data_IF_601616621209
#
_entry.id   IF_601616621209
#
_cell.length_a   1.000
_cell.length_b   1.000
_cell.length_c   1.000
_cell.angle_alpha   90.00
_cell.angle_beta   90.00
_cell.angle_gamma   90.00
#
_symmetry.space_group_name_H-M   'P 1'
#
loop_
_entity.id
_entity.type
_entity.pdbx_description
1 polymer ?
#
# COMPACT_ATOMS: atom_id res chain seq x y z
N UNK A 1 14.53 -21.60 13.66
CA UNK A 1 13.30 -22.29 13.23
C UNK A 1 13.33 -22.74 11.60
N UNK A 2 13.75 -23.77 11.40
CA UNK A 2 13.66 -24.56 9.64
C UNK A 2 12.46 -24.51 9.31
N UNK A 3 12.03 -23.15 8.67
CA UNK A 3 10.36 -23.51 7.98
C UNK A 3 9.74 -25.16 7.25
N UNK A 4 8.82 -25.38 7.91
CA UNK A 4 8.00 -26.92 6.91
C UNK A 4 8.19 -26.45 5.63
N UNK A 5 8.82 -27.61 4.89
CA UNK A 5 9.07 -28.14 3.69
C UNK A 5 8.10 -28.58 3.07
N UNK A 6 7.29 -28.43 2.43
CA UNK A 6 6.18 -28.70 1.44
C UNK A 6 4.79 -28.17 1.44
N UNK A 7 4.49 -26.96 2.23
CA UNK A 7 3.64 -26.12 1.84
C UNK A 7 3.66 -24.98 0.65
N UNK A 8 2.93 -25.15 -0.11
CA UNK A 8 2.52 -23.86 -1.68
C UNK A 8 3.12 -22.57 -0.95
N UNK A 9 3.07 -22.24 0.67
CA UNK A 9 3.41 -21.15 1.14
C UNK A 9 5.12 -20.87 0.67
N UNK A 10 5.70 -21.80 -0.05
CA UNK A 10 7.03 -21.74 -0.17
C UNK A 10 7.77 -21.60 -1.51
N UNK A 11 6.69 -21.73 -2.61
CA UNK A 11 6.94 -22.15 -4.31
C UNK A 11 8.19 -20.59 -4.41
N UNK A 12 9.31 -21.02 -4.60
CA UNK A 12 10.46 -20.07 -4.79
C UNK A 12 9.95 -19.01 -6.33
N UNK A 13 9.49 -19.41 -7.04
CA UNK A 13 8.80 -18.70 -8.33
C UNK A 13 7.74 -17.56 -7.58
N UNK A 14 7.09 -18.21 -7.10
CA UNK A 14 5.59 -17.66 -6.80
C UNK A 14 6.56 -15.98 -5.75
N UNK A 15 7.05 -16.99 -4.75
CA UNK A 15 7.77 -15.50 -4.00
C UNK A 15 8.90 -14.85 -4.39
N UNK A 16 9.71 -15.04 -5.81
CA UNK A 16 10.49 -14.49 -6.29
C UNK A 16 9.20 -13.27 -6.92
N UNK A 17 8.68 -13.99 -7.67
CA UNK A 17 7.55 -12.83 -8.66
C UNK A 17 7.30 -11.73 -7.29
N UNK A 18 6.92 -11.99 -6.32
CA UNK A 18 5.87 -11.06 -4.98
C UNK A 18 7.28 -10.21 -5.03
N UNK A 19 8.55 -10.52 -4.25
CA UNK A 19 9.63 -9.56 -4.12
C UNK A 19 9.70 -8.55 -5.33
N UNK A 20 9.68 -9.07 -6.94
CA UNK A 20 9.55 -8.26 -7.61
C UNK A 20 8.34 -7.09 -7.62
N UNK A 21 7.12 -8.13 -7.59
CA UNK A 21 6.07 -6.91 -7.83
C UNK A 21 6.13 -5.85 -6.72
N UNK A 22 6.65 -5.93 -5.02
CA UNK A 22 6.63 -5.54 -3.82
C UNK A 22 7.79 -4.51 -4.21
N UNK A 23 8.98 -4.64 -5.00
CA UNK A 23 9.84 -3.34 -5.30
C UNK A 23 9.61 -2.94 -6.42
N UNK A 24 8.68 -3.31 -7.48
CA UNK A 24 8.01 -2.49 -8.36
C UNK A 24 6.96 -1.32 -7.99
N UNK A 25 6.13 -1.63 -6.79
CA UNK A 25 5.13 -0.85 -5.76
C UNK A 25 5.70 -0.46 -4.56
N UNK A 26 7.22 0.04 -4.50
CA UNK A 26 7.75 0.32 -3.36
C UNK A 26 7.32 1.96 -2.88
N UNK A 27 7.04 2.15 -2.10
CA UNK A 27 6.53 3.22 -1.32
C UNK A 27 7.25 4.51 -1.50
N UNK A 28 8.38 4.61 -1.72
CA UNK A 28 9.45 5.75 -2.32
C UNK A 28 8.95 5.93 -3.77
N UNK A 29 8.52 5.31 -4.43
CA UNK A 29 8.32 5.54 -5.43
C UNK A 29 6.74 6.24 -5.82
N UNK A 30 6.27 6.44 -5.41
CA UNK A 30 5.06 6.94 -4.57
C UNK A 30 5.45 8.58 -4.24
N UNK A 31 6.12 8.65 -3.87
CA UNK A 31 6.94 9.96 -3.26
C UNK A 31 7.30 10.77 -4.36
N UNK A 32 7.91 10.26 -5.32
CA UNK A 32 8.25 10.91 -6.45
C UNK A 32 7.71 11.06 -7.43
N UNK A 33 6.27 11.00 -7.54
CA UNK A 33 5.33 10.91 -8.80
C UNK A 33 4.36 11.63 -7.90
N UNK A 34 3.61 11.82 -6.48
CA UNK A 34 2.96 12.55 -6.29
C UNK A 34 3.23 14.22 -6.35
N UNK A 35 4.72 14.44 -6.88
CA UNK A 35 5.32 15.86 -7.27
C UNK A 35 4.19 16.31 -8.36
N UNK A 36 3.23 16.92 -8.02
CA UNK A 36 2.67 17.88 -9.02
C UNK A 36 2.28 17.79 -10.68
N UNK A 37 1.66 16.60 -11.13
CA UNK A 37 2.08 16.15 -12.31
C UNK A 37 0.16 15.89 -12.86
N UNK A 38 0.29 16.43 -13.76
CA UNK A 38 -0.86 16.12 -14.92
C UNK A 38 -1.59 14.90 -14.60
N UNK A 39 -1.10 13.92 -14.09
CA UNK A 39 -0.98 12.32 -14.10
C UNK A 39 -2.22 12.54 -12.62
N UNK A 40 -2.16 13.23 -11.77
CA UNK A 40 -2.47 13.68 -10.40
C UNK A 40 -4.00 13.64 -10.53
N UNK A 41 -4.68 14.56 -11.59
CA UNK A 41 -5.90 14.97 -12.03
C UNK A 41 -6.21 13.67 -12.26
N UNK A 42 -6.08 13.01 -12.52
CA UNK A 42 -6.26 11.85 -13.32
C UNK A 42 -6.64 10.47 -11.96
N UNK A 43 -6.09 10.99 -10.93
CA UNK A 43 -6.89 10.09 -9.78
C UNK A 43 -7.88 10.52 -8.98
N UNK A 44 -8.69 11.85 -9.92
CA UNK A 44 -10.19 12.00 -9.22
C UNK A 44 -10.84 11.86 -10.09
N UNK A 45 -10.44 10.96 -11.11
CA UNK A 45 -11.53 10.40 -12.16
C UNK A 45 -12.07 9.45 -12.14
N UNK A 46 -13.76 8.89 -12.39
CA UNK A 46 -14.41 7.66 -11.71
C UNK A 46 -13.88 6.70 -12.11
N UNK A 47 -12.87 6.81 -13.10
CA UNK A 47 -12.33 5.26 -13.96
C UNK A 47 -10.64 5.49 -13.75
N UNK A 48 -10.51 5.17 -12.28
CA UNK A 48 -9.23 4.77 -11.97
C UNK A 48 -8.39 3.82 -12.59
N UNK A 49 -9.28 2.40 -12.77
CA UNK A 49 -8.38 1.41 -13.43
C UNK A 49 -7.97 1.16 -14.64
N UNK A 50 -8.70 2.24 -15.36
CA UNK A 50 -8.32 1.84 -16.89
C UNK A 50 -7.12 3.35 -16.76
N UNK A 51 -7.12 4.18 -16.39
CA UNK A 51 -5.92 4.76 -15.66
C UNK A 51 -4.52 4.55 -15.33
N UNK A 52 -4.84 3.24 -14.08
CA UNK A 52 -3.76 2.14 -13.90
C UNK A 52 -3.39 1.14 -14.58
N UNK A 53 -4.10 0.64 -15.60
CA UNK A 53 -4.01 0.29 -16.83
C UNK A 53 -2.96 0.74 -17.58
N UNK A 54 -3.40 1.91 -18.39
CA UNK A 54 -2.10 2.35 -19.10
C UNK A 54 -0.71 2.60 -18.27
N UNK A 55 -0.52 2.94 -16.90
CA UNK A 55 0.44 3.16 -16.35
C UNK A 55 1.52 2.16 -16.66
N UNK A 56 2.66 2.38 -16.97
CA UNK A 56 3.94 1.39 -17.04
C UNK A 56 4.11 0.83 -16.06
N UNK A 57 4.55 1.06 -14.64
CA UNK A 57 4.08 -0.12 -13.85
C UNK A 57 3.57 -0.95 -13.82
N UNK A 58 2.05 -1.07 -14.08
CA UNK A 58 1.42 -1.81 -14.69
C UNK A 58 1.51 -2.82 -15.29
N UNK A 59 1.63 -2.74 -16.81
CA UNK A 59 1.86 -2.97 -17.35
C UNK A 59 3.15 -4.21 -17.37
N UNK A 60 4.09 -3.44 -16.73
CA UNK A 60 5.41 -4.63 -16.31
C UNK A 60 5.37 -5.04 -15.61
N UNK A 61 4.11 -5.26 -14.37
CA UNK A 61 3.50 -6.31 -13.34
C UNK A 61 2.80 -7.20 -13.67
N UNK A 62 1.70 -6.58 -14.84
CA UNK A 62 1.05 -7.90 -15.53
C UNK A 62 2.06 -8.74 -16.59
N UNK A 63 3.22 -8.18 -16.90
CA UNK A 63 4.38 -9.34 -17.31
C UNK A 63 4.83 -10.17 -17.26
N UNK A 64 4.73 -9.60 -15.43
CA UNK A 64 5.58 -10.63 -14.30
C UNK A 64 4.58 -11.55 -13.76
N UNK A 65 3.31 -11.60 -14.06
CA UNK A 65 2.28 -12.31 -13.66
C UNK A 65 2.13 -13.55 -14.59
N UNK A 66 2.30 -13.26 -15.89
CA UNK A 66 2.76 -13.74 -16.98
C UNK A 66 2.92 -15.34 -16.69
N UNK A 67 3.55 -15.58 -16.16
CA UNK A 67 4.78 -16.69 -16.27
C UNK A 67 4.26 -17.31 -15.27
N UNK A 68 3.31 -16.82 -13.96
CA UNK A 68 2.70 -18.23 -13.66
C UNK A 68 1.40 -18.74 -13.80
N UNK A 69 1.31 -20.00 -13.34
CA UNK A 69 0.19 -20.82 -13.44
C UNK A 69 -1.21 -20.42 -12.51
N UNK A 70 -2.39 -20.52 -13.01
CA UNK A 70 -3.78 -20.26 -12.32
C UNK A 70 -3.38 -20.47 -10.62
N UNK A 71 -3.17 -21.86 -10.49
CA UNK A 71 -2.76 -22.00 -8.84
C UNK A 71 -1.87 -21.35 -8.05
N UNK A 72 -1.29 -20.87 -8.78
CA UNK A 72 0.29 -19.76 -7.96
C UNK A 72 -0.20 -18.73 -8.00
N UNK A 73 -1.09 -18.10 -9.42
CA UNK A 73 -2.11 -16.79 -9.56
C UNK A 73 -3.05 -16.50 -8.31
N UNK A 74 -3.39 -17.87 -8.12
CA UNK A 74 -4.97 -17.87 -7.03
C UNK A 74 -4.09 -17.85 -5.55
N UNK A 75 -3.28 -18.84 -5.66
CA UNK A 75 -2.25 -17.95 -3.91
C UNK A 75 -1.67 -16.56 -3.67
N UNK A 76 -1.78 -15.71 -4.92
CA UNK A 76 -0.57 -14.80 -4.80
C UNK A 76 -1.34 -14.16 -4.91
N UNK A 77 -2.65 -13.53 -5.13
CA UNK A 77 -4.38 -13.11 -5.16
C UNK A 77 -4.42 -13.03 -3.48
N UNK A 78 -4.48 -14.27 -3.13
CA UNK A 78 -5.61 -14.36 -1.41
C UNK A 78 -3.99 -13.67 -0.73
N UNK A 79 -2.47 -13.98 -0.86
CA UNK A 79 -1.56 -13.45 -0.24
C UNK A 79 -1.65 -12.05 -0.16
N UNK A 80 -1.54 -11.34 -1.51
CA UNK A 80 -1.74 -9.77 -1.92
C UNK A 80 -3.41 -9.24 -0.89
N UNK A 81 -4.16 -10.23 -1.11
CA UNK A 81 -5.26 -9.65 0.06
C UNK A 81 -4.88 -9.05 0.95
N UNK A 82 -4.41 -10.60 1.87
CA UNK A 82 -3.83 -10.15 3.42
C UNK A 82 -2.93 -9.44 3.82
N UNK A 83 -1.89 -9.32 2.54
CA UNK A 83 -0.89 -8.05 3.20
C UNK A 83 -1.59 -7.01 2.99
N UNK A 84 -2.45 -6.73 2.02
CA UNK A 84 -3.36 -5.27 1.98
C UNK A 84 -3.79 -5.09 3.14
N UNK A 85 -4.89 -6.34 3.89
CA UNK A 85 -5.65 -5.74 5.02
C UNK A 85 -4.39 -6.11 6.42
N UNK A 86 -3.88 -6.39 6.04
CA UNK A 86 -2.83 -6.56 7.35
C UNK A 86 -2.46 -4.66 7.31
N UNK A 87 -1.62 -4.58 5.93
CA UNK A 87 -1.35 -2.87 6.24
C UNK A 87 -2.29 -1.74 6.42
N UNK A 88 -3.43 -2.18 5.83
CA UNK A 88 -4.96 -1.23 6.43
C UNK A 88 -4.52 -1.51 7.80
N UNK A 89 -4.50 -2.50 8.65
CA UNK A 89 -4.81 -2.15 9.89
C UNK A 89 -3.83 -1.55 10.51
N UNK A 90 -2.43 -1.80 9.91
CA UNK A 90 -1.35 -0.95 10.72
C UNK A 90 -1.21 0.38 10.46
N UNK A 91 -1.82 0.74 9.13
CA UNK A 91 -1.70 2.56 8.80
C UNK A 91 -3.11 2.92 10.11
N UNK A 92 -4.51 2.04 10.21
CA UNK A 92 -5.56 2.46 10.89
C UNK A 92 -5.01 2.75 12.77
N UNK A 93 -4.44 1.81 12.95
CA UNK A 93 -3.70 1.47 14.21
C UNK A 93 -3.07 2.83 14.46
N UNK A 94 -1.80 2.38 13.88
CA UNK A 94 -0.91 3.29 14.02
C UNK A 94 -1.39 4.89 13.73
N UNK A 95 -2.00 5.30 12.88
CA UNK A 95 -2.70 6.82 12.37
C UNK A 95 -3.47 6.81 13.96
N UNK A 96 -4.64 5.95 14.64
CA UNK A 96 -4.90 6.27 16.19
C UNK A 96 -4.19 6.50 16.92
N UNK A 97 -2.70 6.10 17.20
CA UNK A 97 -2.01 5.72 18.05
C UNK A 97 -1.33 7.33 17.94
N UNK A 98 -0.70 7.96 16.50
CA UNK A 98 -0.38 8.75 16.63
C UNK A 98 -0.95 10.15 16.56
N UNK A 99 -2.19 10.08 16.41
CA UNK A 99 -3.30 11.20 17.19
C UNK A 99 -3.54 11.37 18.37
N UNK A 100 -3.94 10.20 18.45
CA UNK A 100 -4.86 9.92 20.10
C UNK A 100 -3.67 10.49 21.10
N UNK A 101 -2.57 9.75 21.21
CA UNK A 101 -1.53 9.88 22.07
C UNK A 101 -1.21 11.30 22.42
N UNK A 102 -0.59 11.85 21.37
CA UNK A 102 -0.28 13.50 21.81
C UNK A 102 -1.15 14.77 21.66
N UNK A 103 -2.66 14.53 21.44
CA UNK A 103 -3.80 15.29 21.71
C UNK A 103 -3.92 15.12 23.27
N UNK A 104 -3.61 13.75 23.99
CA UNK A 104 -4.40 13.56 25.23
C UNK A 104 -3.14 13.85 26.18
N UNK A 105 -2.17 14.15 25.49
CA UNK A 105 -0.44 14.32 26.63
C UNK A 105 -0.68 16.26 26.23
N UNK A 106 -1.26 16.83 25.76
CA UNK A 106 -1.13 18.34 25.17
C UNK A 106 -2.48 18.64 25.88
N UNK A 107 -3.58 17.94 26.58
CA UNK A 107 -4.21 17.85 27.41
C UNK A 107 -3.74 17.89 29.06
N UNK A 108 -3.88 16.84 29.17
CA UNK A 108 -3.08 16.49 30.14
C UNK A 108 -1.66 16.91 31.25
N UNK A 109 -0.72 17.57 30.24
CA UNK A 109 0.26 18.37 30.66
C UNK A 109 -0.25 19.72 30.94
N UNK A 110 -1.16 20.04 30.13
CA UNK A 110 -1.67 21.79 30.45
C UNK A 110 -2.28 21.94 31.41
N UNK A 111 -3.09 20.63 32.29
CA UNK A 111 -3.61 20.89 33.30
C UNK A 111 -2.65 20.54 34.42
N UNK A 112 -1.88 20.28 34.15
CA UNK A 112 -0.67 19.64 35.27
C UNK A 112 0.21 20.63 35.13
N UNK A 113 0.73 21.41 34.37
CA UNK A 113 2.01 22.58 34.18
C UNK A 113 1.33 23.32 33.17
N UNK A 114 0.61 24.41 33.20
CA UNK A 114 0.58 25.45 32.07
C UNK A 114 1.66 25.81 31.16
N UNK A 115 2.56 26.11 31.95
CA UNK A 115 4.23 26.49 31.37
C UNK A 115 5.24 25.48 31.48
N UNK A 116 5.07 24.07 31.19
CA UNK A 116 5.83 23.13 30.84
C UNK A 116 6.21 23.37 28.81
N UNK A 117 5.34 23.36 28.23
CA UNK A 117 5.29 23.58 26.75
C UNK A 117 6.45 24.88 26.54
N UNK A 118 6.25 25.63 27.08
CA UNK A 118 7.00 26.96 27.08
C UNK A 118 8.43 26.53 27.38
N UNK A 119 8.45 26.01 28.83
CA UNK A 119 10.15 25.71 29.01
C UNK A 119 10.84 24.73 28.13
N UNK A 120 10.03 23.45 27.16
CA UNK A 120 10.35 23.14 26.32
C UNK A 120 10.75 23.27 24.75
N UNK A 121 10.19 24.40 25.05
CA UNK A 121 10.42 25.13 23.35
C UNK A 121 9.37 25.55 22.43
N UNK A 122 8.31 24.59 22.73
CA UNK A 122 7.00 24.68 21.92
C UNK A 122 5.94 25.98 21.48
N UNK A 123 6.80 26.94 22.45
CA UNK A 123 6.15 28.40 22.49
C UNK A 123 7.02 28.83 21.13
N UNK A 124 7.27 28.16 20.22
CA UNK A 124 8.29 29.18 19.17
C UNK A 124 7.63 28.30 17.94
N UNK A 125 6.83 28.78 16.95
CA UNK A 125 6.25 28.43 15.81
C UNK A 125 7.18 27.14 14.95
N UNK A 126 8.21 27.63 14.99
CA UNK A 126 9.24 26.62 14.18
C UNK A 126 9.25 25.72 14.61
N UNK A 127 9.61 24.81 16.34
CA UNK A 127 8.99 24.13 16.82
C UNK A 127 7.92 22.83 16.32
N UNK A 128 6.82 24.10 16.65
CA UNK A 128 5.78 23.31 15.99
C UNK A 128 5.30 22.77 14.62
N UNK A 129 5.82 23.63 13.64
CA UNK A 129 6.24 22.89 12.15
C UNK A 129 6.94 21.93 11.94
N UNK A 130 8.05 21.64 12.80
CA UNK A 130 8.75 20.83 12.82
C UNK A 130 8.46 19.21 12.83
N UNK A 131 7.24 19.34 14.13
CA UNK A 131 6.69 18.09 14.62
C UNK A 131 5.41 18.22 13.90
N UNK A 132 5.21 19.09 13.43
CA UNK A 132 3.44 18.89 12.48
C UNK A 132 4.03 18.06 11.31
N UNK A 133 4.78 18.55 10.78
CA UNK A 133 5.90 18.54 9.40
C UNK A 133 6.52 16.77 9.48
N UNK A 134 7.22 15.95 10.50
CA UNK A 134 7.46 14.91 10.62
C UNK A 134 6.23 14.28 10.81
N UNK A 135 5.35 14.41 11.79
CA UNK A 135 3.98 13.44 12.04
C UNK A 135 3.34 13.08 10.11
N UNK A 136 3.05 14.27 10.21
CA UNK A 136 2.28 14.86 8.30
C UNK A 136 3.31 13.50 7.42
N UNK A 137 5.01 13.86 7.48
CA UNK A 137 5.78 12.71 6.82
C UNK A 137 5.59 11.78 6.94
N UNK A 138 4.93 11.03 8.18
CA UNK A 138 5.21 9.71 8.86
C UNK A 138 3.70 9.01 8.63
N UNK A 139 2.84 9.76 8.86
CA UNK A 139 1.17 9.54 8.06
C UNK A 139 1.33 9.52 6.67
N UNK A 140 1.88 10.24 5.62
CA UNK A 140 2.18 9.63 4.54
C UNK A 140 2.21 9.00 4.09
N UNK A 141 3.86 8.60 4.68
CA UNK A 141 4.46 7.34 4.44
C UNK A 141 3.68 5.78 4.76
N UNK A 142 3.13 5.68 5.74
CA UNK A 142 2.01 5.26 6.20
C UNK A 142 1.00 4.77 5.32
N UNK A 143 -0.06 5.73 4.65
CA UNK A 143 -0.92 5.75 4.03
C UNK A 143 -0.13 5.34 2.73
N UNK A 144 0.68 6.13 1.92
CA UNK A 144 1.49 5.12 1.13
C UNK A 144 1.75 4.18 0.65
N UNK A 145 2.11 3.73 2.10
CA UNK A 145 2.57 1.92 2.28
C UNK A 145 1.07 1.25 2.33
N UNK A 146 -0.16 1.47 3.06
CA UNK A 146 -0.96 0.63 2.61
C UNK A 146 -2.10 1.26 0.96
N UNK A 147 -1.87 2.26 1.24
CA UNK A 147 -1.95 2.53 -0.58
C UNK A 147 -1.76 1.56 -1.59
N UNK A 148 0.05 1.31 -1.70
CA UNK A 148 0.42 0.77 -2.84
C UNK A 148 0.61 -1.10 -2.37
N UNK A 149 0.09 -1.03 -0.84
CA UNK A 149 -0.16 -2.98 -0.59
C UNK A 149 -1.81 -3.17 -1.77
N UNK A 150 -2.95 -2.11 -1.47
CA UNK A 150 -3.83 -2.16 -2.30
C UNK A 150 -4.00 -2.18 -3.69
N UNK A 151 -3.13 -1.38 -4.12
CA UNK A 151 -2.95 -1.12 -5.60
C UNK A 151 -1.99 -2.39 -5.96
N UNK A 152 -1.40 -3.55 -5.69
CA UNK A 152 -0.70 -4.77 -6.41
C UNK A 152 -1.82 -5.85 -5.87
N UNK A 153 -2.96 -5.60 -4.96
CA UNK A 153 -3.71 -6.29 -5.17
C UNK A 153 -4.80 -6.45 -6.01
N UNK A 154 -5.13 -5.09 -6.24
CA UNK A 154 -6.13 -5.24 -7.24
C UNK A 154 -5.66 -5.39 -8.30
N UNK A 155 -4.30 -4.95 -9.18
CA UNK A 155 -3.36 -5.66 -9.87
C UNK A 155 -3.83 -7.74 -10.31
N UNK A 156 -3.01 -8.14 -9.32
CA UNK A 156 -3.05 -9.94 -9.40
C UNK A 156 -5.22 -10.22 -9.11
N UNK A 157 -5.55 -9.33 -8.72
CA UNK A 157 -7.18 -9.68 -8.54
C UNK A 157 -7.69 -9.64 -10.24
N UNK A 158 -7.25 -8.46 -11.14
CA UNK A 158 -7.51 -7.85 -12.49
C UNK A 158 -6.82 -9.14 -13.10
N UNK A 159 -5.64 -9.25 -12.67
CA UNK A 159 -5.23 -10.45 -13.75
C UNK A 159 -5.94 -12.03 -13.49
N UNK A 160 -6.46 -12.10 -12.62
CA UNK A 160 -7.44 -13.75 -12.32
C UNK A 160 -8.30 -13.30 -13.14
N UNK A 161 -8.85 -12.01 -13.15
CA UNK A 161 -10.70 -11.71 -13.90
C UNK A 161 -10.32 -12.13 -14.95
N UNK A 162 -8.84 -11.43 -15.60
CA UNK A 162 -8.78 -11.98 -17.15
C UNK A 162 -8.58 -13.03 -17.56
N UNK A 163 -8.21 -14.24 -16.87
CA UNK A 163 -7.82 -15.25 -17.23
C UNK A 163 -9.13 -15.82 -16.88
N UNK A 164 -9.83 -15.84 -16.03
CA UNK A 164 -11.25 -16.14 -15.93
C UNK A 164 -12.14 -15.88 -16.96
N UNK A 165 -11.70 -14.84 -16.99
CA UNK A 165 -13.00 -14.08 -18.34
C UNK A 165 -12.37 -14.83 -20.11
N UNK A 166 -11.17 -15.57 -20.02
CA UNK A 166 -10.36 -16.20 -21.31
C UNK A 166 -10.84 -17.55 -21.69
N UNK A 167 -11.30 -18.04 -20.26
CA UNK A 167 -11.65 -19.40 -19.65
C UNK A 167 -13.17 -20.01 -20.09
N UNK A 168 -13.60 -18.66 -19.97
CA UNK A 168 -14.83 -18.91 -20.07
C UNK A 168 -14.94 -18.70 -21.89
N UNK A 169 -14.89 -17.61 -22.31
CA UNK A 169 -14.80 -17.37 -23.67
C UNK A 169 -14.19 -18.81 -24.61
N UNK A 170 -13.11 -19.25 -24.10
CA UNK A 170 -13.06 -20.67 -24.99
C UNK A 170 -13.90 -22.04 -24.25
N UNK A 171 -14.45 -22.04 -23.52
CA UNK A 171 -15.48 -23.03 -23.00
C UNK A 171 -16.68 -22.60 -23.85
N UNK A 172 -16.98 -21.17 -23.78
CA UNK A 172 -18.36 -21.02 -24.92
C UNK A 172 -18.60 -21.59 -26.66
N UNK A 173 -17.43 -21.08 -26.83
CA UNK A 173 -16.59 -21.25 -28.37
C UNK A 173 -16.27 -22.70 -28.56
N UNK A 174 -16.49 -23.67 -27.56
CA UNK A 174 -15.82 -25.05 -27.76
C UNK A 174 -17.79 -25.97 -27.96
N UNK A 175 -18.82 -25.11 -27.71
CA UNK A 175 -19.97 -25.45 -27.54
C UNK A 175 -20.74 -25.50 -29.12
#
# INVERSE_FOLDING_TARGET
MSEPRGYIANDPVVMDVWKRLTKLFAVWRLIVIASFTRRVLYQFTNDQMSTLMRSGHWKIALGLLGGLNDPQLDFLAEWSRLNAARSERIFRTTTLILVSIPVAAVFGVSEMDPEFWQRIGFARPESLMVIIGLWLLVSGILMAAAWRSRDLADLIALEQARRKLRSSKLASATQ
#
